data_IF_199238104835
#
_entry.id   IF_199238104835
#
_cell.length_a   1.000
_cell.length_b   1.000
_cell.length_c   1.000
_cell.angle_alpha   90.00
_cell.angle_beta   90.00
_cell.angle_gamma   90.00
#
_symmetry.space_group_name_H-M   'P 1'
#
loop_
_entity.id
_entity.type
_entity.pdbx_description
1 polymer ?
#
# COMPACT_ATOMS: atom_id res chain seq x y z
N UNK A 1 44.15 -0.92 28.08
CA UNK A 1 44.19 -0.73 26.82
C UNK A 1 43.36 -2.17 26.33
N UNK A 2 42.36 -1.49 25.50
CA UNK A 2 41.85 -2.29 24.56
C UNK A 2 41.19 -3.93 24.69
N UNK A 3 39.83 -4.13 25.10
CA UNK A 3 38.64 -4.58 24.75
C UNK A 3 38.12 -4.44 23.96
N UNK A 4 38.06 -5.49 23.23
CA UNK A 4 36.68 -5.18 21.22
C UNK A 4 36.04 -5.94 21.79
N UNK A 5 34.99 -5.59 22.09
CA UNK A 5 33.74 -6.60 22.23
C UNK A 5 33.58 -6.72 20.45
N UNK A 6 33.40 -7.87 19.73
CA UNK A 6 32.60 -7.86 17.95
C UNK A 6 32.00 -9.29 18.84
N UNK A 7 30.18 -8.98 19.21
CA UNK A 7 29.08 -9.41 19.37
C UNK A 7 28.57 -10.00 17.52
N UNK A 8 29.76 -10.63 17.05
CA UNK A 8 29.08 -11.28 16.15
C UNK A 8 27.59 -12.38 16.56
N UNK A 9 26.58 -12.30 16.62
CA UNK A 9 25.17 -13.13 16.34
C UNK A 9 25.18 -13.45 15.00
N UNK A 10 25.66 -14.36 14.55
CA UNK A 10 25.72 -15.05 13.52
C UNK A 10 23.92 -16.11 13.28
N UNK A 11 23.10 -15.41 13.12
CA UNK A 11 21.69 -16.31 13.33
C UNK A 11 21.73 -16.60 11.94
N UNK A 12 22.14 -18.07 11.81
CA UNK A 12 21.58 -18.20 10.40
C UNK A 12 20.44 -18.92 10.05
N UNK A 13 19.67 -18.05 9.40
CA UNK A 13 18.49 -18.09 9.26
C UNK A 13 18.77 -18.31 7.39
N UNK A 14 19.31 -19.75 7.09
CA UNK A 14 18.77 -20.54 6.03
C UNK A 14 17.34 -20.13 5.86
N UNK A 15 17.25 -19.07 4.59
CA UNK A 15 15.80 -18.49 4.04
C UNK A 15 15.54 -19.19 2.18
N UNK A 16 15.82 -20.55 2.10
CA UNK A 16 15.72 -21.25 0.91
C UNK A 16 14.40 -22.15 0.82
N UNK A 17 13.32 -21.22 0.12
CA UNK A 17 12.27 -21.74 -0.75
C UNK A 17 10.95 -21.35 -0.11
N UNK A 18 10.14 -20.07 -0.57
CA UNK A 18 8.64 -20.03 -0.64
C UNK A 18 8.30 -18.59 -0.60
N UNK A 19 8.63 -17.81 -1.58
CA UNK A 19 7.64 -16.47 -1.47
C UNK A 19 7.68 -15.15 -0.68
N UNK A 20 8.44 -13.89 -1.05
CA UNK A 20 8.05 -13.03 -0.81
C UNK A 20 7.58 -12.48 0.58
N UNK A 21 9.18 -12.16 1.53
CA UNK A 21 9.22 -11.38 2.32
C UNK A 21 8.69 -10.22 2.26
N UNK A 22 7.31 -9.73 2.15
CA UNK A 22 6.98 -8.23 2.44
C UNK A 22 7.20 -8.63 3.60
N UNK A 23 7.72 -7.18 4.49
CA UNK A 23 8.35 -7.14 5.93
C UNK A 23 7.41 -7.62 6.58
N UNK A 24 7.46 -8.50 7.49
CA UNK A 24 6.98 -8.70 9.07
C UNK A 24 7.38 -7.51 9.99
N UNK A 25 6.35 -6.21 9.82
CA UNK A 25 6.09 -4.78 10.14
C UNK A 25 5.94 -5.73 11.21
N UNK A 26 7.29 -5.95 12.54
CA UNK A 26 6.97 -6.11 13.89
C UNK A 26 5.70 -6.30 14.40
N UNK A 27 5.31 -7.90 14.39
CA UNK A 27 4.36 -8.52 15.35
C UNK A 27 4.78 -8.54 17.03
N UNK A 28 5.59 -7.58 17.14
CA UNK A 28 6.02 -7.11 18.70
C UNK A 28 5.49 -5.70 18.97
N UNK A 29 4.67 -6.01 20.21
CA UNK A 29 4.27 -5.66 21.44
C UNK A 29 3.08 -4.73 21.30
N UNK A 30 1.99 -5.56 20.76
CA UNK A 30 0.36 -4.86 20.78
C UNK A 30 -0.34 -5.81 22.17
N UNK A 31 -0.82 -5.41 22.88
CA UNK A 31 -1.56 -6.57 23.92
C UNK A 31 -1.80 -7.55 23.68
N UNK A 32 -2.02 -8.75 24.04
CA UNK A 32 -3.07 -9.80 23.67
C UNK A 32 -4.76 -9.38 23.49
N UNK A 33 -4.80 -9.59 22.21
CA UNK A 33 -6.11 -9.71 21.83
C UNK A 33 -5.82 -8.98 20.21
N UNK A 34 -5.57 -8.51 19.34
CA UNK A 34 -4.89 -8.30 18.66
C UNK A 34 -4.89 -9.15 17.38
N UNK A 35 -5.67 -9.68 16.31
CA UNK A 35 -5.39 -10.46 15.63
C UNK A 35 -5.01 -10.03 14.24
N UNK A 36 -3.70 -10.82 13.50
CA UNK A 36 -3.42 -10.40 12.36
C UNK A 36 -4.71 -10.83 11.05
N UNK A 37 -4.96 -9.21 10.43
CA UNK A 37 -5.61 -9.37 9.39
C UNK A 37 -5.18 -8.23 8.15
N UNK A 38 -5.27 -8.40 7.09
CA UNK A 38 -5.30 -8.21 5.78
C UNK A 38 -6.10 -6.50 5.63
N UNK A 39 -5.84 -5.52 4.76
CA UNK A 39 -5.62 -4.24 4.82
C UNK A 39 -7.51 -4.64 4.31
N UNK A 40 -7.21 -5.56 2.90
CA UNK A 40 -8.50 -5.76 2.03
C UNK A 40 -9.79 -5.85 2.88
N UNK A 41 -9.68 -6.96 3.92
CA UNK A 41 -10.77 -7.18 5.05
C UNK A 41 -11.35 -5.94 6.20
N UNK A 42 -9.87 -4.88 6.03
CA UNK A 42 -10.30 -3.65 6.87
C UNK A 42 -11.08 -2.33 5.48
N UNK A 43 -10.56 -2.70 4.29
CA UNK A 43 -11.68 -2.04 3.58
C UNK A 43 -13.21 -2.39 3.01
N UNK A 44 -13.01 -3.94 3.01
CA UNK A 44 -14.69 -4.31 3.57
C UNK A 44 -15.27 -3.64 4.42
N UNK A 45 -15.00 -3.48 5.44
CA UNK A 45 -15.71 -3.28 6.82
C UNK A 45 -16.29 -1.98 6.53
N UNK A 46 -15.11 -1.00 5.22
CA UNK A 46 -15.57 0.08 5.58
C UNK A 46 -16.51 0.54 4.31
N UNK A 47 -16.83 -0.57 3.47
CA UNK A 47 -17.43 -0.56 2.19
C UNK A 47 -16.53 0.17 1.22
N UNK A 48 -15.18 0.27 0.89
CA UNK A 48 -14.54 0.93 -0.22
C UNK A 48 -14.62 -0.22 -1.27
N UNK A 49 -14.59 0.80 -2.44
CA UNK A 49 -13.80 0.16 -3.73
C UNK A 49 -12.76 0.23 -4.49
N UNK A 50 -12.50 -0.38 -5.11
CA UNK A 50 -11.11 -0.14 -5.68
C UNK A 50 -11.16 1.29 -6.90
N UNK A 51 -10.05 1.52 -6.87
CA UNK A 51 -10.01 2.79 -7.97
C UNK A 51 -10.38 2.50 -9.29
N UNK A 52 -11.45 3.14 -10.03
CA UNK A 52 -11.68 2.85 -11.14
C UNK A 52 -12.86 1.56 -11.19
N UNK A 53 -13.36 1.08 -10.30
CA UNK A 53 -14.70 0.28 -9.92
C UNK A 53 -15.50 0.49 -10.06
N UNK A 54 -16.48 0.28 -10.86
CA UNK A 54 -17.70 0.40 -11.65
C UNK A 54 -18.80 -0.13 -11.38
N UNK A 55 -20.09 -0.11 -10.25
CA UNK A 55 -20.78 -0.92 -9.72
C UNK A 55 -20.71 -1.09 -7.48
N UNK A 56 -22.10 -0.86 -6.85
CA UNK A 56 -22.24 -1.22 -5.95
C UNK A 56 -21.12 -2.18 -4.93
N UNK A 57 -20.56 -3.69 -5.71
CA UNK A 57 -20.38 -4.51 -5.25
C UNK A 57 -18.33 -4.54 -4.43
N UNK A 58 -18.82 -4.59 -3.26
CA UNK A 58 -17.23 -4.59 -2.53
C UNK A 58 -16.16 -5.13 -3.27
N UNK A 59 -15.06 -4.94 -2.69
CA UNK A 59 -13.94 -5.12 -3.38
C UNK A 59 -13.29 -5.81 -4.15
N UNK A 60 -14.05 -6.77 -5.59
CA UNK A 60 -14.26 -7.83 -6.51
C UNK A 60 -12.97 -7.71 -7.20
N UNK A 61 -12.43 -7.05 -8.00
CA UNK A 61 -11.49 -6.55 -8.85
C UNK A 61 -10.49 -5.32 -8.50
N UNK A 62 -9.09 -5.75 -8.34
CA UNK A 62 -7.87 -5.05 -8.44
C UNK A 62 -8.60 -3.90 -9.61
N UNK A 63 -7.58 -2.41 -9.06
CA UNK A 63 -7.45 -1.67 -9.79
C UNK A 63 -7.44 -1.49 -10.86
N UNK A 64 -7.90 -1.25 -12.47
CA UNK A 64 -7.17 -1.33 -13.66
C UNK A 64 -6.60 -0.77 -14.34
N UNK A 65 -5.32 -0.83 -14.99
CA UNK A 65 -4.32 -0.03 -15.27
C UNK A 65 -5.10 1.23 -16.34
N UNK A 66 -6.04 1.09 -17.07
CA UNK A 66 -6.92 1.94 -18.02
C UNK A 66 -7.74 2.90 -17.39
N UNK A 67 -7.98 2.38 -16.17
CA UNK A 67 -8.89 2.91 -14.90
C UNK A 67 -8.35 4.09 -14.07
N UNK A 68 -6.96 3.32 -13.61
CA UNK A 68 -6.45 4.37 -12.85
C UNK A 68 -5.29 5.89 -13.75
N UNK A 69 -5.05 4.93 -14.71
CA UNK A 69 -4.63 6.07 -15.97
C UNK A 69 -5.83 7.40 -16.19
N UNK A 70 -6.83 6.92 -16.50
CA UNK A 70 -8.26 7.59 -16.79
C UNK A 70 -8.35 8.56 -15.54
N UNK A 71 -8.39 8.28 -14.30
CA UNK A 71 -8.55 8.56 -13.58
C UNK A 71 -7.35 10.17 -13.25
N UNK A 72 -6.22 9.73 -13.73
CA UNK A 72 -5.42 10.40 -13.43
C UNK A 72 -5.22 11.90 -14.68
N UNK A 73 -5.28 11.07 -15.83
CA UNK A 73 -5.66 12.17 -16.96
C UNK A 73 -6.85 12.92 -16.66
N UNK A 74 -7.69 12.57 -15.70
CA UNK A 74 -9.23 12.94 -15.84
C UNK A 74 -9.14 14.66 -16.04
N UNK A 75 -9.91 15.73 -16.22
CA UNK A 75 -9.63 17.10 -16.17
C UNK A 75 -10.49 17.51 -14.90
N UNK A 76 -11.47 16.91 -14.50
CA UNK A 76 -11.98 17.77 -13.11
C UNK A 76 -11.60 17.31 -12.06
N UNK A 77 -11.26 15.73 -11.49
CA UNK A 77 -11.24 14.88 -10.31
C UNK A 77 -9.31 14.80 -10.90
N UNK A 78 -8.99 14.68 -11.68
CA UNK A 78 -7.35 14.29 -12.08
C UNK A 78 -6.26 15.28 -10.89
N UNK A 79 -6.39 16.43 -10.94
CA UNK A 79 -5.56 16.50 -10.24
C UNK A 79 -5.63 16.88 -8.99
N UNK A 80 -6.55 15.86 -8.25
CA UNK A 80 -6.89 15.81 -6.65
C UNK A 80 -5.93 14.14 -6.48
N UNK A 81 -6.82 13.58 -7.62
CA UNK A 81 -6.26 12.58 -7.31
C UNK A 81 -4.39 11.79 -7.83
N UNK A 82 -3.87 13.05 -8.39
CA UNK A 82 -2.14 12.96 -8.88
C UNK A 82 -1.51 13.97 -7.82
N UNK A 83 -2.18 14.60 -6.78
CA UNK A 83 -1.61 15.22 -5.43
C UNK A 83 -1.32 14.10 -4.39
N UNK A 84 -2.88 13.51 -4.53
CA UNK A 84 -2.96 11.97 -3.80
C UNK A 84 -1.57 11.17 -4.21
N UNK A 85 -1.41 10.71 -5.27
CA UNK A 85 -0.41 9.64 -5.43
C UNK A 85 0.94 10.24 -5.28
N UNK A 86 0.59 11.69 -5.19
CA UNK A 86 2.14 12.63 -5.01
C UNK A 86 2.66 13.07 -3.47
N UNK A 87 1.65 12.37 -2.28
CA UNK A 87 1.60 12.71 -1.38
C UNK A 87 1.82 11.69 -0.52
N UNK A 88 1.32 10.38 -1.53
CA UNK A 88 1.95 9.06 -0.99
C UNK A 88 3.00 8.11 -1.37
N UNK A 89 3.42 9.04 -2.70
CA UNK A 89 4.71 8.27 -4.01
C UNK A 89 5.45 7.09 -2.96
N UNK A 90 6.10 7.73 -1.63
CA UNK A 90 7.19 7.51 -1.36
C UNK A 90 6.83 6.60 -0.36
N UNK A 91 5.45 6.43 -0.06
CA UNK A 91 5.05 4.60 1.03
C UNK A 91 4.84 3.75 -0.46
N UNK A 92 4.66 4.04 -1.51
CA UNK A 92 4.51 2.76 -2.15
C UNK A 92 6.07 2.43 -2.89
N UNK A 93 6.86 1.68 -1.99
CA UNK A 93 8.41 1.02 -1.99
C UNK A 93 8.39 0.14 -2.85
N UNK A 94 9.32 0.04 -3.93
CA UNK A 94 9.64 -0.86 -5.03
C UNK A 94 9.54 -2.14 -3.95
N UNK A 95 10.29 -2.57 -2.36
CA UNK A 95 10.04 -3.66 -1.89
C UNK A 95 9.14 -4.12 -1.49
N UNK A 96 7.78 -3.23 -2.08
CA UNK A 96 6.40 -3.81 -1.64
C UNK A 96 5.86 -4.90 -2.85
N UNK A 97 6.54 -4.56 -3.87
CA UNK A 97 6.26 -5.07 -5.27
C UNK A 97 7.14 -6.65 -5.45
N UNK A 98 6.43 -7.90 -5.69
CA UNK A 98 7.86 -9.08 -6.11
C UNK A 98 8.28 -8.60 -7.36
N UNK A 99 9.90 -8.50 -7.55
CA UNK A 99 10.36 -8.20 -8.62
C UNK A 99 10.01 -8.54 -9.80
N UNK A 100 9.86 -10.13 -10.11
CA UNK A 100 9.11 -10.01 -11.30
C UNK A 100 7.88 -9.58 -11.77
N UNK A 101 7.45 -9.36 -10.91
CA UNK A 101 5.88 -8.35 -11.40
C UNK A 101 6.48 -6.92 -11.15
N UNK A 102 7.41 -6.35 -10.87
CA UNK A 102 7.95 -4.68 -10.85
C UNK A 102 7.91 -4.10 -11.93
N UNK A 103 7.06 -3.37 -11.95
CA UNK A 103 6.94 -2.47 -13.20
C UNK A 103 8.22 -1.10 -12.83
N UNK A 104 8.90 -0.49 -13.91
CA UNK A 104 9.15 1.13 -13.82
C UNK A 104 9.41 1.67 -13.07
N UNK A 105 9.53 1.85 -11.15
CA UNK A 105 8.98 2.93 -10.54
C UNK A 105 9.58 4.69 -11.19
N UNK A 106 8.22 5.38 -11.59
CA UNK A 106 8.81 6.41 -11.93
C UNK A 106 9.23 7.36 -10.58
N UNK A 107 9.90 8.67 -11.05
CA UNK A 107 10.52 9.90 -9.65
C UNK A 107 11.79 9.03 -8.66
N UNK A 108 12.10 9.69 -8.28
CA UNK A 108 12.90 9.69 -6.83
C UNK A 108 12.57 9.92 -5.72
N UNK A 109 12.46 9.08 -4.94
CA UNK A 109 12.44 9.31 -3.67
C UNK A 109 12.45 10.63 -2.97
N UNK A 110 11.56 11.08 -2.52
CA UNK A 110 11.51 12.71 -2.04
C UNK A 110 10.84 13.53 -2.97
N UNK A 111 11.00 13.51 -4.28
CA UNK A 111 10.94 13.85 -5.73
C UNK A 111 9.70 13.81 -6.20
N UNK A 112 8.56 14.99 -5.96
CA UNK A 112 6.99 14.68 -6.82
C UNK A 112 7.10 14.21 -8.00
N UNK A 113 6.52 13.57 -8.16
CA UNK A 113 5.86 12.71 -9.73
C UNK A 113 4.98 13.37 -10.65
N UNK A 114 4.88 14.64 -10.23
CA UNK A 114 3.42 15.36 -10.88
C UNK A 114 4.36 16.84 -10.56
N UNK A 115 5.49 16.96 -11.39
CA UNK A 115 6.12 18.52 -10.97
C UNK A 115 5.28 19.63 -11.42
N UNK A 116 4.86 20.50 -10.52
CA UNK A 116 4.11 21.83 -10.76
C UNK A 116 4.69 22.58 -11.96
N UNK A 117 3.41 22.65 -12.87
CA UNK A 117 3.48 23.71 -13.88
C UNK A 117 3.78 22.99 -15.13
N UNK A 118 4.16 21.68 -15.26
CA UNK A 118 4.24 20.67 -16.06
C UNK A 118 2.91 20.00 -16.38
N UNK A 119 2.19 20.41 -18.12
CA UNK A 119 1.47 19.30 -18.57
C UNK A 119 1.69 18.06 -19.03
N UNK A 120 3.01 17.93 -18.54
CA UNK A 120 4.09 16.81 -19.19
C UNK A 120 3.22 15.14 -18.73
N UNK A 121 2.50 14.39 -19.52
CA UNK A 121 1.53 13.07 -18.93
C UNK A 121 2.39 12.13 -19.67
N UNK A 122 3.63 12.40 -20.10
CA UNK A 122 4.53 11.50 -21.29
C UNK A 122 4.73 9.61 -19.86
N UNK A 123 4.38 9.96 -18.91
CA UNK A 123 4.57 9.46 -17.57
C UNK A 123 3.25 8.75 -17.03
N UNK A 124 2.21 9.60 -17.03
CA UNK A 124 0.72 8.82 -16.73
C UNK A 124 0.89 7.46 -16.84
N UNK A 125 0.93 6.81 -17.89
CA UNK A 125 1.04 4.98 -18.00
C UNK A 125 1.68 4.37 -17.24
N UNK A 126 3.35 4.73 -16.97
CA UNK A 126 4.12 4.21 -16.11
C UNK A 126 3.51 4.17 -15.09
N UNK A 127 3.08 5.53 -14.31
CA UNK A 127 2.62 5.93 -13.10
C UNK A 127 1.28 4.79 -12.89
N UNK A 128 0.51 4.48 -13.58
CA UNK A 128 -0.65 4.16 -13.51
C UNK A 128 -0.59 2.08 -13.43
N UNK A 129 0.67 1.96 -14.43
CA UNK A 129 1.13 0.33 -14.23
C UNK A 129 2.17 0.37 -12.56
N UNK A 130 2.76 1.32 -12.28
CA UNK A 130 3.03 1.31 -10.92
C UNK A 130 2.02 1.07 -9.85
N UNK A 131 0.91 1.67 -9.51
CA UNK A 131 -0.15 1.92 -8.89
C UNK A 131 -0.99 0.47 -9.03
N UNK A 132 -1.12 0.09 -10.17
CA UNK A 132 -2.04 -1.09 -10.13
C UNK A 132 -0.99 -2.24 -9.43
N UNK A 133 0.49 -2.37 -9.69
CA UNK A 133 1.32 -3.14 -9.61
C UNK A 133 1.21 -3.62 -7.72
N UNK A 134 1.12 -2.01 -7.38
CA UNK A 134 1.43 -2.10 -5.99
C UNK A 134 0.26 -1.97 -5.18
N UNK A 135 -0.55 -2.09 -5.60
CA UNK A 135 -1.94 -1.87 -5.08
C UNK A 135 -2.91 -3.25 -4.96
N UNK A 136 -1.71 -4.18 -6.13
CA UNK A 136 -2.12 -6.14 -6.33
C UNK A 136 -1.23 -6.52 -4.96
N UNK A 137 0.21 -6.09 -4.65
CA UNK A 137 0.62 -6.30 -3.93
C UNK A 137 0.20 -5.93 -2.21
N UNK A 138 -0.11 -4.32 -2.14
CA UNK A 138 -0.80 -3.99 -1.19
C UNK A 138 -1.63 -4.64 0.00
N UNK A 139 -2.65 -5.24 -1.49
CA UNK A 139 -3.87 -6.31 -0.50
C UNK A 139 -3.69 -7.33 0.61
N UNK A 140 -2.06 -7.92 0.42
CA UNK A 140 -1.79 -9.06 0.69
C UNK A 140 -1.07 -8.70 2.63
N UNK A 141 -0.81 -6.82 2.39
CA UNK A 141 -0.54 -6.88 3.71
C UNK A 141 -0.96 -6.98 4.56
N UNK A 142 -0.34 -7.37 5.89
CA UNK A 142 -1.02 -7.86 7.54
C UNK A 142 -0.70 -6.96 8.13
N UNK A 143 -1.25 -6.93 9.02
CA UNK A 143 -1.09 -6.24 10.79
C UNK A 143 -2.06 -6.65 11.97
N UNK A 144 -1.75 -6.71 13.08
CA UNK A 144 -2.41 -7.13 14.11
C UNK A 144 -3.62 -5.34 14.05
N UNK A 145 -4.44 -5.56 13.47
CA UNK A 145 -5.45 -4.72 13.18
C UNK A 145 -6.75 -5.07 13.81
N UNK A 146 -7.01 -6.02 13.88
CA UNK A 146 -8.54 -6.58 14.12
C UNK A 146 -8.87 -7.14 15.72
N UNK A 147 -9.77 -6.61 16.43
CA UNK A 147 -10.02 -7.28 17.25
C UNK A 147 -11.49 -8.02 17.80
N UNK A 148 -11.98 -9.25 18.06
CA UNK A 148 -13.03 -9.79 18.30
C UNK A 148 -13.56 -9.94 19.03
N UNK A 149 -14.52 -9.21 19.85
CA UNK A 149 -15.32 -8.71 21.17
C UNK A 149 -16.84 -9.58 21.11
N UNK A 150 -16.56 -11.02 20.69
CA UNK A 150 -18.14 -11.05 20.85
C UNK A 150 -18.67 -11.60 19.83
N UNK A 151 -19.71 -10.76 19.29
CA UNK A 151 -20.18 -10.72 17.92
C UNK A 151 -19.72 -9.63 17.30
N UNK A 152 -19.09 -8.61 17.76
CA UNK A 152 -18.32 -7.23 17.30
C UNK A 152 -16.73 -7.44 16.96
N UNK A 153 -17.09 -6.67 15.50
CA UNK A 153 -15.46 -6.26 15.56
C UNK A 153 -14.63 -5.79 15.79
N UNK A 154 -13.52 -4.91 16.19
CA UNK A 154 -12.86 -3.55 16.68
C UNK A 154 -11.76 -3.52 15.24
N UNK A 155 -11.09 -2.39 15.31
CA UNK A 155 -10.42 -2.19 14.39
C UNK A 155 -9.50 -1.25 14.95
N UNK A 156 -8.07 -1.22 14.87
CA UNK A 156 -7.10 -0.78 15.38
C UNK A 156 -7.14 0.46 14.72
N UNK A 157 -7.91 1.66 14.36
CA UNK A 157 -7.68 2.42 13.51
C UNK A 157 -6.19 3.50 13.64
N UNK A 158 -5.83 3.85 15.08
CA UNK A 158 -4.55 4.21 15.68
C UNK A 158 -3.64 3.54 14.91
N UNK A 159 -2.95 2.25 14.54
CA UNK A 159 -2.37 1.94 13.94
C UNK A 159 -2.19 2.12 12.99
N UNK A 160 -3.68 2.00 11.78
CA UNK A 160 -4.41 2.27 10.53
C UNK A 160 -3.12 3.78 10.21
N UNK A 161 -3.73 4.48 11.24
CA UNK A 161 -3.26 5.86 10.88
C UNK A 161 -1.85 6.49 11.39
N UNK A 162 -1.12 5.20 11.29
CA UNK A 162 0.31 5.69 12.40
C UNK A 162 1.40 5.26 10.97
N UNK A 163 0.53 4.04 9.93
CA UNK A 163 0.96 3.54 9.04
C UNK A 163 1.17 4.07 7.27
N UNK A 164 1.97 4.88 7.56
CA UNK A 164 2.05 5.59 6.31
C UNK A 164 2.05 4.64 4.70
N UNK A 165 2.26 3.70 4.87
CA UNK A 165 1.72 2.45 3.83
C UNK A 165 0.09 2.28 3.64
N UNK A 166 -0.36 1.85 5.05
CA UNK A 166 -1.77 2.13 5.24
C UNK A 166 -2.41 2.82 4.73
N UNK A 167 -1.65 4.05 5.03
CA UNK A 167 -2.65 5.62 4.57
C UNK A 167 -2.70 5.60 3.24
N UNK A 168 -1.66 5.36 2.22
CA UNK A 168 -1.48 5.59 1.14
C UNK A 168 -1.86 4.17 0.33
N UNK A 169 -2.06 3.14 0.61
CA UNK A 169 -3.00 1.89 0.67
C UNK A 169 -4.57 2.75 0.07
N UNK A 170 -5.45 2.94 1.30
CA UNK A 170 -6.32 3.42 1.41
C UNK A 170 -6.83 4.70 0.64
N UNK A 171 -6.00 5.62 0.60
CA UNK A 171 -5.88 6.60 -0.39
C UNK A 171 -5.88 6.72 -1.75
N UNK A 172 -4.78 6.18 -2.40
CA UNK A 172 -4.06 5.84 -3.81
C UNK A 172 -5.42 4.37 -4.52
N UNK A 173 -5.88 3.76 -3.44
CA UNK A 173 -6.13 2.41 -4.07
C UNK A 173 -7.34 2.30 -3.86
N UNK A 174 -8.45 3.12 -2.85
CA UNK A 174 -9.58 2.94 -2.79
C UNK A 174 -10.02 4.09 -3.11
N UNK A 175 -11.97 4.42 -3.17
CA UNK A 175 -12.34 4.97 -3.23
C UNK A 175 -13.70 4.53 -2.37
N UNK A 176 -14.08 6.17 -1.84
CA UNK A 176 -15.53 5.98 -1.17
C UNK A 176 -16.63 5.65 -2.28
N UNK A 177 -17.41 4.77 -1.66
CA UNK A 177 -19.23 4.27 -2.24
C UNK A 177 -19.25 5.97 -2.32
N UNK A 178 -19.67 6.94 -2.89
CA UNK A 178 -20.75 7.62 -3.05
C UNK A 178 -22.27 6.75 -3.26
#
# INVERSE_FOLDING_TARGET
MSTQVIAGAAAGAAVIGGGGTLAAYAAGAFGTGWESETFEEYAKSLNLKYVGETGTTSPGALPDKAKVKSKIENSTNGAEYRKVLDDHWDAMESNDVKEKDRPTRTGKQGNSVFPSGTNDRTKDEEIAGWVVSWCSAAKDMRANIKKVKGANKEWNTDLLNKNAKWQAFKAVCFEKTT
#
